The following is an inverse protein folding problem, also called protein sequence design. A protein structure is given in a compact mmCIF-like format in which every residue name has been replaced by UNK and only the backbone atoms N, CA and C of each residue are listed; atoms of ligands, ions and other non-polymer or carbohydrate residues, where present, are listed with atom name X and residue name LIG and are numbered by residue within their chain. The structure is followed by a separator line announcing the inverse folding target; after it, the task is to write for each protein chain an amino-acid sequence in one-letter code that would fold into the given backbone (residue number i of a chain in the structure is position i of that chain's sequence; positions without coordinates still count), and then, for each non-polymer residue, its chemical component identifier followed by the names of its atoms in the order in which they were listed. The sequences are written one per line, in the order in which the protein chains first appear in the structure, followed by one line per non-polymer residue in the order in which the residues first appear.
data_IF_962102880355
#
_entry.id   IF_962102880355
#
_cell.length_a   1.000
_cell.length_b   1.000
_cell.length_c   1.000
_cell.angle_alpha   90.00
_cell.angle_beta   90.00
_cell.angle_gamma   90.00
#
_symmetry.space_group_name_H-M   'P 1'
#
loop_
_entity.id
_entity.type
_entity.pdbx_description
1 polymer ?
#
# COMPACT_ATOMS: atom_id res chain seq x y z
N UNK A 1 19.77 -8.73 -2.57
CA UNK A 1 19.19 -9.60 -3.19
C UNK A 1 18.27 -9.03 -3.86
N UNK A 2 18.32 -8.88 -5.30
CA UNK A 2 17.24 -8.70 -6.35
C UNK A 2 15.69 -9.46 -5.77
N UNK A 3 14.97 -8.45 -5.26
CA UNK A 3 12.90 -9.69 -5.76
C UNK A 3 13.66 -10.72 -6.73
N UNK A 4 14.25 -11.80 -6.62
CA UNK A 4 14.14 -13.14 -7.54
C UNK A 4 13.43 -12.97 -8.95
N UNK A 5 11.91 -12.77 -8.87
CA UNK A 5 11.01 -12.32 -9.46
C UNK A 5 10.53 -11.22 -10.68
N UNK A 6 10.73 -10.07 -9.50
CA UNK A 6 10.17 -8.70 -10.10
C UNK A 6 11.14 -8.55 -10.86
N UNK A 7 12.27 -8.26 -11.17
CA UNK A 7 13.75 -7.71 -11.85
C UNK A 7 13.25 -8.62 -13.09
N UNK A 8 13.86 -10.16 -13.46
CA UNK A 8 14.00 -10.68 -14.21
C UNK A 8 12.63 -10.68 -15.39
N UNK A 9 11.11 -10.27 -14.44
CA UNK A 9 10.15 -10.42 -15.11
C UNK A 9 10.19 -8.67 -15.56
N UNK A 10 10.48 -7.83 -15.08
CA UNK A 10 10.47 -6.16 -15.66
C UNK A 10 11.82 -6.30 -16.91
N UNK A 11 12.88 -7.03 -16.74
CA UNK A 11 14.25 -7.47 -17.97
C UNK A 11 13.48 -7.85 -19.29
N UNK A 12 12.72 -8.96 -19.10
CA UNK A 12 12.05 -10.00 -19.84
C UNK A 12 10.92 -9.12 -20.69
N UNK A 13 10.01 -8.32 -19.71
CA UNK A 13 8.70 -7.18 -20.68
C UNK A 13 9.30 -6.58 -21.13
N UNK A 14 10.77 -5.76 -20.86
CA UNK A 14 11.12 -4.79 -21.54
C UNK A 14 12.21 -4.82 -22.59
N UNK A 15 12.52 -6.49 -23.31
CA UNK A 15 13.38 -6.90 -24.09
C UNK A 15 12.03 -7.01 -24.69
N UNK A 16 10.99 -7.59 -24.50
CA UNK A 16 9.69 -7.80 -25.45
C UNK A 16 9.18 -6.44 -26.23
N UNK A 17 8.85 -5.49 -25.66
CA UNK A 17 8.48 -4.39 -25.37
C UNK A 17 9.58 -3.58 -26.76
N UNK A 18 10.71 -3.87 -26.80
CA UNK A 18 11.63 -3.21 -27.24
C UNK A 18 11.96 -3.85 -28.80
N UNK A 19 11.34 -5.62 -28.97
CA UNK A 19 11.56 -6.19 -30.12
C UNK A 19 10.27 -6.30 -30.89
N UNK A 20 9.05 -5.87 -29.64
CA UNK A 20 7.52 -6.10 -30.46
C UNK A 20 7.19 -4.64 -31.02
N UNK A 21 7.47 -3.46 -30.07
CA UNK A 21 7.47 -1.88 -30.56
C UNK A 21 8.15 -1.26 -30.71
N UNK A 22 8.87 -1.68 -31.35
CA UNK A 22 10.01 -0.79 -31.80
C UNK A 22 9.79 0.90 -32.60
N UNK A 23 8.33 1.03 -32.83
CA UNK A 23 8.36 2.63 -33.47
C UNK A 23 7.02 2.93 -32.59
N UNK A 24 6.97 2.25 -31.24
CA UNK A 24 6.58 2.87 -29.92
C UNK A 24 7.24 3.80 -29.48
N UNK A 25 6.62 5.24 -28.66
CA UNK A 25 7.30 6.63 -28.09
C UNK A 25 7.67 5.25 -26.59
N UNK A 26 9.26 5.92 -26.25
CA UNK A 26 10.20 5.53 -24.91
C UNK A 26 9.13 5.72 -23.69
N UNK A 27 8.01 6.60 -23.99
CA UNK A 27 7.29 6.44 -22.73
C UNK A 27 6.25 5.90 -22.48
N UNK A 28 5.89 5.07 -23.63
CA UNK A 28 4.85 4.08 -23.97
C UNK A 28 5.17 3.38 -23.33
N UNK A 29 5.89 2.89 -24.09
CA UNK A 29 7.27 1.26 -24.04
C UNK A 29 7.34 1.31 -22.66
N UNK A 30 7.55 2.22 -21.74
CA UNK A 30 7.88 1.82 -20.23
C UNK A 30 6.71 1.69 -19.33
N UNK A 31 5.10 2.12 -19.53
CA UNK A 31 4.24 1.84 -18.96
C UNK A 31 4.41 0.09 -18.81
N UNK A 32 4.51 -0.89 -19.16
CA UNK A 32 4.25 -2.41 -18.86
C UNK A 32 5.36 -2.49 -18.22
N UNK A 33 6.30 -2.12 -17.83
CA UNK A 33 7.91 -2.70 -17.10
C UNK A 33 7.09 -1.93 -15.79
N UNK A 34 6.92 -0.82 -16.04
CA UNK A 34 6.48 0.37 -14.58
C UNK A 34 5.51 -0.06 -14.01
N UNK A 35 4.80 -0.59 -14.55
CA UNK A 35 3.12 -1.47 -14.27
C UNK A 35 3.05 -2.51 -13.40
N UNK A 36 4.03 -3.50 -14.18
CA UNK A 36 4.79 -4.48 -13.80
C UNK A 36 5.36 -4.45 -11.83
N UNK A 37 6.04 -3.29 -11.50
CA UNK A 37 5.74 -3.42 -10.61
C UNK A 37 5.34 -3.05 -9.21
N UNK A 38 4.05 -2.50 -9.71
CA UNK A 38 2.84 -2.65 -8.90
C UNK A 38 2.31 -3.87 -8.66
N UNK A 39 2.17 -4.78 -9.85
CA UNK A 39 1.56 -6.37 -9.73
C UNK A 39 2.37 -7.00 -9.13
N UNK A 40 3.30 -6.98 -8.57
CA UNK A 40 4.46 -7.71 -8.28
C UNK A 40 4.20 -7.25 -6.68
N UNK A 41 4.83 -6.28 -6.45
CA UNK A 41 4.97 -5.60 -4.86
C UNK A 41 3.80 -5.90 -4.13
N UNK A 42 2.59 -5.11 -4.97
CA UNK A 42 1.08 -4.65 -4.09
C UNK A 42 0.79 -6.37 -3.64
N UNK A 43 0.84 -7.80 -4.64
CA UNK A 43 0.33 -8.98 -3.76
C UNK A 43 1.58 -9.30 -3.03
N UNK A 44 2.88 -9.37 -3.17
CA UNK A 44 3.69 -9.08 -2.08
C UNK A 44 3.46 -8.96 -0.86
N UNK A 45 2.98 -7.46 -0.49
CA UNK A 45 2.91 -6.66 0.49
C UNK A 45 1.54 -7.60 1.15
N UNK A 46 0.69 -7.98 0.33
CA UNK A 46 -1.19 -8.34 0.84
C UNK A 46 -0.24 -9.68 1.40
N UNK A 47 0.87 -10.86 0.55
CA UNK A 47 0.99 -11.94 1.56
C UNK A 47 1.84 -12.00 2.60
N UNK A 48 2.28 -10.60 2.87
CA UNK A 48 3.05 -11.00 3.77
C UNK A 48 2.44 -10.56 5.30
N UNK A 49 1.45 -9.71 5.11
CA UNK A 49 0.28 -9.45 5.93
C UNK A 49 -0.67 -10.33 6.31
N UNK A 50 -1.08 -10.76 5.30
CA UNK A 50 -1.96 -12.13 5.15
C UNK A 50 -0.73 -13.00 6.11
N UNK A 51 0.39 -13.53 5.85
CA UNK A 51 1.53 -14.32 6.19
C UNK A 51 1.50 -13.99 7.98
N UNK A 52 1.78 -13.07 8.35
CA UNK A 52 1.93 -12.15 9.21
C UNK A 52 0.34 -12.30 10.76
N UNK A 53 -0.57 -12.23 9.79
CA UNK A 53 -2.03 -12.46 10.51
C UNK A 53 -2.59 -13.88 10.51
N UNK A 54 -1.79 -14.59 9.84
CA UNK A 54 -1.79 -16.76 9.94
C UNK A 54 -0.69 -16.87 11.45
N UNK A 55 0.21 -16.18 11.51
CA UNK A 55 1.64 -16.78 12.46
C UNK A 55 0.73 -15.88 14.00
N UNK A 56 -0.03 -14.42 14.06
CA UNK A 56 -0.49 -13.93 15.04
C UNK A 56 -2.06 -14.44 15.57
N UNK A 57 -1.92 -15.64 14.65
CA UNK A 57 -3.59 -16.43 15.19
C UNK A 57 -4.80 -15.67 14.56
N UNK A 58 -4.75 -14.69 14.13
CA UNK A 58 -5.72 -13.66 13.44
C UNK A 58 -6.21 -13.44 12.22
N UNK A 59 -6.00 -14.73 11.48
CA UNK A 59 -5.75 -14.55 9.89
C UNK A 59 -8.28 -14.42 9.85
N UNK A 60 -8.02 -15.17 10.41
CA UNK A 60 -9.84 -14.98 10.41
C UNK A 60 -10.88 -14.43 11.04
N UNK A 61 -11.63 -13.39 10.02
CA UNK A 61 -12.55 -12.36 10.90
C UNK A 61 -14.03 -12.65 10.19
N UNK A 62 -14.51 -14.20 11.28
CA UNK A 62 -15.95 -14.33 10.82
C UNK A 62 -16.37 -13.11 12.25
N UNK A 63 -16.98 -11.78 11.61
CA UNK A 63 -17.35 -10.96 12.10
C UNK A 63 -16.24 -10.22 12.83
N UNK A 64 -16.39 -8.92 11.33
CA UNK A 64 -15.65 -7.51 11.36
C UNK A 64 -16.37 -7.07 13.09
N UNK A 65 -15.36 -6.96 14.29
CA UNK A 65 -15.49 -5.71 14.92
C UNK A 65 -14.62 -4.62 14.44
N UNK A 66 -14.41 -3.79 15.40
CA UNK A 66 -13.72 -2.82 15.19
C UNK A 66 -12.00 -3.19 15.43
N UNK A 67 -11.98 -3.67 16.41
CA UNK A 67 -10.55 -4.39 16.72
C UNK A 67 -9.76 -5.32 15.43
N UNK A 68 -10.99 -5.88 15.11
CA UNK A 68 -10.37 -6.83 13.50
C UNK A 68 -9.63 -5.97 12.73
N UNK A 69 -10.41 -5.03 12.23
CA UNK A 69 -10.18 -3.99 10.98
C UNK A 69 -8.44 -3.18 11.48
N UNK A 70 -8.87 -2.98 12.97
CA UNK A 70 -7.53 -1.87 13.39
C UNK A 70 -6.05 -2.78 12.94
N UNK A 71 -6.70 -4.32 13.81
CA UNK A 71 -5.18 -5.25 13.45
C UNK A 71 -5.09 -5.51 11.96
N UNK A 72 -6.17 -5.81 10.90
CA UNK A 72 -5.72 -5.82 9.92
C UNK A 72 -5.10 -4.83 9.63
N UNK A 73 -4.79 -3.38 9.67
CA UNK A 73 -4.58 -2.07 8.77
C UNK A 73 -3.23 -1.93 9.66
N UNK A 74 -2.57 -2.55 11.18
CA UNK A 74 -1.72 -2.41 11.19
C UNK A 74 -0.88 -3.48 10.56
N UNK A 75 -1.15 -4.94 10.39
CA UNK A 75 -0.38 -6.26 9.97
C UNK A 75 -0.05 -5.28 7.99
N UNK A 76 -1.21 -4.77 7.30
CA UNK A 76 -0.59 -4.25 6.54
C UNK A 76 0.10 -2.94 5.97
N UNK A 77 0.45 -1.92 6.90
CA UNK A 77 0.92 -1.23 7.18
C UNK A 77 2.19 -1.61 7.81
N UNK A 78 2.66 -2.37 8.58
CA UNK A 78 4.01 -3.14 9.09
C UNK A 78 4.55 -3.81 8.00
N UNK A 79 3.62 -4.45 7.08
CA UNK A 79 4.29 -5.28 5.82
C UNK A 79 4.57 -4.31 4.75
N UNK A 80 3.91 -2.79 4.78
CA UNK A 80 4.55 -1.82 4.10
C UNK A 80 5.42 -1.42 4.44
N UNK A 81 5.82 -1.24 5.23
CA UNK A 81 6.81 -0.36 6.42
C UNK A 81 8.23 -0.95 6.04
N UNK A 82 8.16 -2.44 5.86
CA UNK A 82 9.23 -3.74 5.44
C UNK A 82 9.80 -3.49 4.12
N UNK A 83 8.68 -3.60 3.04
CA UNK A 83 9.06 -3.20 1.81
C UNK A 83 9.46 -2.07 1.54
N UNK A 84 9.26 -1.23 1.90
CA UNK A 84 9.54 0.33 1.59
C UNK A 84 10.65 0.63 2.74
N UNK A 85 11.18 -0.03 3.60
CA UNK A 85 12.61 0.11 4.49
C UNK A 85 13.47 -0.72 3.74
N UNK A 86 13.07 -2.33 2.66
CA UNK A 86 13.96 -2.73 2.50
C UNK A 86 14.50 -2.15 1.23
N UNK A 87 13.37 -1.15 0.06
CA UNK A 87 13.84 -0.42 -0.99
C UNK A 87 14.73 0.75 -0.57
N UNK A 88 14.22 1.52 0.48
CA UNK A 88 14.93 2.81 0.90
C UNK A 88 16.48 2.35 1.26
N UNK A 89 16.48 1.40 1.87
CA UNK A 89 18.15 0.86 2.27
C UNK A 89 18.86 0.10 0.84
N UNK A 90 17.97 -0.59 -0.59
CA UNK A 90 18.92 -1.08 -1.40
C UNK A 90 19.17 0.68 -2.31
N UNK A 91 18.18 1.47 -2.13
CA UNK A 91 18.48 2.55 -3.09
C UNK A 91 19.59 3.46 -2.49
N UNK A 92 19.84 3.17 -0.86
CA UNK A 92 20.87 4.25 -0.44
C UNK A 92 22.17 3.57 -0.34
N UNK A 93 21.84 2.08 -0.09
CA UNK A 93 23.15 1.34 0.02
C UNK A 93 24.40 2.03 -0.44
N UNK A 94 24.58 1.58 -1.59
CA UNK A 94 25.49 2.30 -3.36
C UNK A 94 25.83 3.79 -2.62
N UNK A 95 25.01 4.83 -2.51
CA UNK A 95 25.18 6.02 -1.93
C UNK A 95 25.76 6.04 -0.29
N UNK A 96 25.54 5.75 0.39
CA UNK A 96 26.14 5.18 1.80
C UNK A 96 27.85 4.69 1.28
N UNK A 97 27.57 3.83 0.65
CA UNK A 97 29.28 3.01 0.31
C UNK A 97 29.95 3.81 -0.41
N UNK A 98 29.42 4.93 -1.59
CA UNK A 98 30.36 6.02 -1.96
C UNK A 98 30.66 7.06 -1.24
N UNK A 99 29.80 7.49 0.41
CA UNK A 99 30.41 8.73 1.14
C UNK A 99 31.70 8.77 1.30
N UNK A 100 32.19 9.47 1.07
CA UNK A 100 34.03 9.49 1.57
C UNK A 100 35.25 8.95 0.70
N UNK A 101 34.47 7.92 -0.05
CA UNK A 101 35.34 7.00 -0.83
C UNK A 101 35.86 7.25 -2.23
N UNK A 102 35.22 8.13 -3.15
CA UNK A 102 35.38 8.50 -4.10
C UNK A 102 35.84 10.37 -4.65
N UNK A 103 36.77 10.68 -5.06
CA UNK A 103 36.78 11.76 -5.68
C UNK A 103 35.57 12.70 -6.54
N UNK A 104 34.92 13.29 -5.81
CA UNK A 104 33.28 13.91 -7.15
C UNK A 104 32.34 12.92 -5.77
N UNK A 105 32.59 12.22 -5.15
CA UNK A 105 31.33 11.41 -4.60
C UNK A 105 30.06 12.01 -4.33
N UNK A 106 29.00 11.87 -3.84
CA UNK A 106 27.38 12.32 -3.78
C UNK A 106 27.37 13.08 -2.98
N UNK A 107 27.23 14.37 -3.17
CA UNK A 107 26.95 15.37 -2.52
C UNK A 107 25.79 15.52 -1.19
N UNK A 108 26.27 16.65 -0.06
CA UNK A 108 25.21 16.31 1.05
C UNK A 108 23.86 16.59 0.37
N UNK A 109 23.82 17.86 -0.47
CA UNK A 109 22.31 17.75 -0.87
C UNK A 109 21.86 17.01 -1.47
N UNK A 110 22.58 15.91 -2.92
CA UNK A 110 22.02 15.17 -3.50
C UNK A 110 21.95 13.60 -2.69
N UNK A 111 22.56 13.49 -1.61
CA UNK A 111 22.09 11.99 -0.59
C UNK A 111 20.79 12.62 0.43
N UNK A 112 20.22 13.97 0.92
CA UNK A 112 19.86 14.48 1.28
C UNK A 112 18.37 14.34 0.72
N UNK A 113 18.39 14.49 -0.57
CA UNK A 113 17.05 14.54 -1.70
C UNK A 113 16.95 12.70 -1.74
N UNK A 114 17.82 11.86 -1.81
CA UNK A 114 17.27 10.62 -1.96
C UNK A 114 16.47 10.40 -0.44
N UNK A 115 17.85 10.70 0.38
CA UNK A 115 16.53 10.24 1.93
C UNK A 115 15.57 10.69 1.90
N UNK A 116 14.95 11.95 1.55
CA UNK A 116 13.75 12.45 1.39
C UNK A 116 12.97 11.64 0.81
N UNK A 117 12.94 11.43 -0.78
CA UNK A 117 12.01 10.89 -1.52
C UNK A 117 12.14 9.14 -1.04
N UNK A 118 13.30 8.63 -0.14
CA UNK A 118 12.42 7.39 -0.06
C UNK A 118 12.14 7.26 1.55
N UNK A 119 11.96 8.06 2.05
CA UNK A 119 10.80 8.90 4.00
C UNK A 119 9.56 8.20 2.79
N UNK A 120 9.51 9.29 1.83
CA UNK A 120 8.03 8.88 1.22
C UNK A 120 7.51 7.95 1.03
N UNK A 121 8.70 7.30 -0.08
CA UNK A 121 8.14 5.83 -0.68
C UNK A 121 7.98 4.84 0.51
N UNK A 122 8.32 5.27 1.67
CA UNK A 122 8.39 4.06 2.90
C UNK A 122 6.90 4.72 3.66
N UNK A 123 6.28 5.60 3.17
CA UNK A 123 5.23 6.28 3.78
C UNK A 123 4.24 5.73 2.63
N UNK A 124 4.47 5.63 1.05
CA UNK A 124 3.53 5.18 0.03
C UNK A 124 3.16 3.85 0.72
N UNK A 125 4.14 3.35 0.69
CA UNK A 125 3.96 1.47 1.26
C UNK A 125 3.13 1.09 2.12
N UNK A 126 3.45 1.99 3.37
CA UNK A 126 2.70 1.64 4.56
C UNK A 126 1.06 1.97 4.26
N UNK A 127 1.10 2.79 3.49
CA UNK A 127 -0.45 3.33 3.58
C UNK A 127 -1.09 2.33 1.86
N UNK A 128 -0.30 2.02 1.21
CA UNK A 128 -0.75 1.27 0.28
C UNK A 128 -1.10 -0.21 0.79
N UNK A 129 -0.30 -0.83 1.77
CA UNK A 129 -0.43 -1.92 2.09
C UNK A 129 -1.37 -1.83 3.48
N UNK A 130 -1.64 -0.91 4.08
CA UNK A 130 -2.44 -0.74 4.40
C UNK A 130 -3.89 -1.10 3.84
N UNK A 131 -4.11 0.08 3.06
CA UNK A 131 -5.41 -0.20 1.91
C UNK A 131 -5.79 -1.45 1.81
N UNK A 132 -4.91 -1.46 0.95
CA UNK A 132 -5.14 -3.14 0.21
C UNK A 132 -5.51 -4.30 1.44
N UNK A 133 -5.13 -4.31 2.67
CA UNK A 133 -5.41 -5.24 4.09
C UNK A 133 -6.67 -4.53 4.44
N UNK A 134 -6.48 -3.66 4.29
CA UNK A 134 -8.14 -2.95 5.08
C UNK A 134 -9.51 -2.91 4.23
N UNK A 135 -9.45 -3.22 2.56
CA UNK A 135 -10.74 -3.53 1.74
C UNK A 135 -10.52 -5.18 2.39
N UNK A 136 -9.21 -5.76 2.10
CA UNK A 136 -9.42 -7.12 2.56
C UNK A 136 -10.40 -7.54 3.33
N UNK A 137 -10.32 -6.58 4.50
CA UNK A 137 -10.99 -7.23 6.48
C UNK A 137 -12.44 -6.67 5.90
N UNK A 138 -12.48 -6.01 4.33
CA UNK A 138 -14.10 -5.51 4.29
C UNK A 138 -14.86 -6.77 3.38
N UNK A 139 -13.91 -7.84 2.87
CA UNK A 139 -14.41 -8.91 2.25
C UNK A 139 -13.49 -8.49 0.64
N UNK A 140 -13.47 -10.39 0.12
CA UNK A 140 -12.44 -10.59 -0.88
C UNK A 140 -12.86 -9.75 -2.35
N UNK A 141 -13.85 -9.46 -2.50
CA UNK A 141 -14.21 -8.71 -3.71
C UNK A 141 -13.75 -6.90 -3.17
N UNK A 142 -13.63 -6.96 -2.08
CA UNK A 142 -13.27 -5.50 -1.83
C UNK A 142 -11.95 -5.19 -1.88
N UNK A 143 -11.13 -6.41 -1.26
CA UNK A 143 -9.77 -6.72 -0.94
C UNK A 143 -9.10 -6.99 -2.45
N UNK A 144 -9.83 -7.58 -3.75
CA UNK A 144 -9.56 -7.57 -4.84
C UNK A 144 -9.21 -6.20 -5.54
N UNK A 145 -10.50 -5.32 -5.46
CA UNK A 145 -10.55 -3.93 -6.20
C UNK A 145 -9.51 -3.25 -5.28
N UNK A 146 -9.48 -2.88 -3.86
CA UNK A 146 -8.31 -2.21 -3.65
C UNK A 146 -6.94 -2.73 -4.01
N UNK A 147 -6.69 -3.99 -3.94
CA UNK A 147 -5.24 -4.69 -4.84
C UNK A 147 -4.73 -4.05 -6.52
N UNK A 148 -6.38 -4.01 -7.01
CA UNK A 148 -5.67 -3.63 -8.46
C UNK A 148 -5.55 -2.49 -8.38
N UNK A 149 -6.45 -1.50 -7.49
CA UNK A 149 -6.42 -0.08 -7.46
C UNK A 149 -5.30 0.45 -7.07
N UNK A 150 -4.58 -0.08 -6.20
CA UNK A 150 -3.21 -0.05 -5.49
C UNK A 150 -1.92 -0.02 -6.45
N UNK A 151 -2.37 -1.46 -7.42
CA UNK A 151 -1.41 -1.42 -8.35
C UNK A 151 -1.49 -0.49 -9.53
N UNK A 152 -2.77 -0.19 -9.90
CA UNK A 152 -2.10 1.35 -10.54
C UNK A 152 -1.48 2.18 -10.01
N UNK A 153 -2.21 2.66 -8.62
CA UNK A 153 -1.30 3.64 -8.04
C UNK A 153 -0.16 3.45 -8.23
N UNK A 154 0.63 2.32 -7.83
CA UNK A 154 1.74 2.76 -7.68
C UNK A 154 2.92 2.48 -8.64
N UNK A 155 2.20 2.30 -9.64
CA UNK A 155 2.56 2.40 -10.94
C UNK A 155 2.66 3.74 -11.30
N UNK A 156 1.71 4.85 -11.13
CA UNK A 156 1.64 6.08 -11.19
C UNK A 156 2.83 6.51 -10.38
N UNK A 157 3.15 5.96 -9.28
CA UNK A 157 4.17 6.42 -8.00
C UNK A 157 5.38 5.94 -9.07
N UNK A 158 5.67 4.89 -9.57
CA UNK A 158 6.88 5.01 -10.34
C UNK A 158 7.20 5.31 -11.45
N UNK A 159 5.93 5.82 -12.62
CA UNK A 159 6.31 6.18 -13.80
C UNK A 159 7.05 8.09 -13.83
N UNK A 160 6.94 8.40 -12.81
CA UNK A 160 7.89 9.99 -13.05
C UNK A 160 9.12 9.56 -13.02
N UNK A 161 9.72 8.45 -12.91
CA UNK A 161 10.80 8.56 -13.05
C UNK A 161 11.14 8.19 -14.31
N UNK A 162 10.62 7.51 -15.14
CA UNK A 162 10.57 7.57 -16.52
C UNK A 162 10.97 9.01 -17.51
N UNK A 163 9.47 9.88 -16.72
CA UNK A 163 9.36 11.36 -17.19
C UNK A 163 10.89 12.16 -16.92
N UNK A 164 11.73 11.84 -15.99
CA UNK A 164 12.73 11.74 -15.21
C UNK A 164 14.00 11.66 -16.32
N UNK A 165 13.86 10.46 -16.85
CA UNK A 165 15.21 9.83 -17.48
C UNK A 165 14.92 10.61 -18.67
N UNK A 166 14.05 11.16 -19.68
CA UNK A 166 13.59 11.57 -20.67
C UNK A 166 13.68 13.14 -20.58
N UNK A 167 14.18 13.28 -19.51
CA UNK A 167 14.36 15.13 -19.19
C UNK A 167 12.98 15.91 -19.39
N UNK A 168 11.77 14.90 -19.30
CA UNK A 168 10.51 15.53 -19.19
C UNK A 168 10.15 16.68 -18.54
N UNK A 169 10.65 16.04 -17.27
CA UNK A 169 10.85 16.92 -15.77
C UNK A 169 11.75 16.89 -14.73
N UNK A 170 12.13 17.66 -14.22
CA UNK A 170 13.15 17.70 -12.99
C UNK A 170 12.62 17.20 -11.87
N UNK A 171 14.15 16.79 -11.10
CA UNK A 171 13.72 15.80 -9.75
C UNK A 171 12.92 16.73 -8.55
N UNK A 172 12.68 18.18 -8.69
CA UNK A 172 11.50 18.80 -7.69
C UNK A 172 10.48 18.15 -8.46
N UNK A 173 9.99 18.28 -9.35
CA UNK A 173 8.34 17.41 -9.43
C UNK A 173 8.46 16.51 -9.29
N UNK A 174 9.52 15.34 -9.79
CA UNK A 174 9.31 14.01 -8.79
C UNK A 174 9.10 14.07 -7.51
N UNK A 175 9.72 14.47 -6.95
CA UNK A 175 9.55 14.79 -5.31
C UNK A 175 8.49 15.00 -4.85
N UNK A 176 8.09 16.47 -5.73
CA UNK A 176 6.68 16.51 -4.77
C UNK A 176 5.60 15.75 -5.48
N UNK A 177 5.88 15.03 -6.60
CA UNK A 177 4.64 14.05 -7.58
C UNK A 177 4.79 12.93 -6.05
N UNK A 178 5.91 12.07 -5.89
CA UNK A 178 5.76 11.13 -4.99
C UNK A 178 5.46 11.63 -3.28
N UNK A 179 6.02 12.50 -2.78
CA UNK A 179 4.83 12.84 -1.77
C UNK A 179 4.35 13.49 -1.64
N UNK A 180 3.49 14.18 -2.92
CA UNK A 180 1.67 14.39 -2.89
C UNK A 180 0.60 12.74 -3.25
N UNK A 181 1.57 11.98 -3.18
CA UNK A 181 0.41 10.40 -3.63
C UNK A 181 0.90 9.71 -2.43
N UNK A 182 1.70 9.66 -1.90
CA UNK A 182 2.40 9.06 -0.37
C UNK A 182 1.46 9.89 0.45
N UNK A 183 1.27 11.33 1.04
CA UNK A 183 0.41 11.78 1.71
C UNK A 183 -1.12 11.71 1.38
N UNK A 184 -1.56 11.35 0.13
CA UNK A 184 -2.99 11.47 0.13
C UNK A 184 -2.96 9.59 0.47
N UNK A 185 -2.58 8.86 -0.15
CA UNK A 185 -2.77 7.65 0.15
C UNK A 185 -2.90 7.35 1.32
N UNK A 186 -1.69 7.73 2.26
CA UNK A 186 -1.90 7.95 3.89
C UNK A 186 -3.34 8.82 4.40
N UNK A 187 -3.92 9.54 3.90
CA UNK A 187 -4.74 10.23 4.12
C UNK A 187 -5.72 9.55 3.96
N UNK A 188 -6.14 8.76 3.07
CA UNK A 188 -7.50 8.15 2.71
C UNK A 188 -7.15 7.18 3.62
N UNK A 189 -5.83 6.03 3.98
CA UNK A 189 -6.11 5.44 4.86
C UNK A 189 -6.61 5.78 6.23
N UNK A 190 -6.17 6.69 6.81
CA UNK A 190 -6.58 7.32 8.11
C UNK A 190 -7.78 7.68 8.39
N UNK A 191 -8.66 8.39 6.99
CA UNK A 191 -9.91 8.35 6.82
C UNK A 191 -10.47 7.33 6.93
N UNK A 192 -10.14 6.38 6.36
CA UNK A 192 -10.79 4.84 5.81
C UNK A 192 -11.05 4.19 7.45
N UNK A 193 -9.93 3.94 7.94
CA UNK A 193 -9.63 3.56 9.84
C UNK A 193 -10.59 4.13 10.19
N UNK A 194 -10.76 5.64 10.38
CA UNK A 194 -11.68 6.20 11.27
C UNK A 194 -12.85 6.05 10.94
N UNK A 195 -13.25 5.78 9.98
CA UNK A 195 -14.81 5.85 9.66
C UNK A 195 -15.38 4.79 9.92
N UNK A 196 -14.62 3.61 9.90
CA UNK A 196 -14.88 2.40 10.40
C UNK A 196 -14.65 2.09 11.58
N UNK A 197 -14.08 2.62 12.20
CA UNK A 197 -14.24 2.40 14.04
C UNK A 197 -15.43 3.21 14.49
N UNK A 198 -16.00 4.16 13.72
CA UNK A 198 -17.43 5.15 14.10
C UNK A 198 -17.94 4.49 14.02
N UNK A 199 -18.42 3.77 12.64
CA UNK A 199 -20.14 3.05 12.30
C UNK A 199 -20.02 2.02 13.36
N UNK A 200 -19.27 1.10 13.73
CA UNK A 200 -18.81 -0.18 14.04
C UNK A 200 -19.63 0.32 15.63
N UNK A 201 -19.27 1.45 16.06
CA UNK A 201 -19.35 1.99 17.56
C UNK A 201 -21.03 2.42 17.66
N UNK A 202 -21.64 3.06 16.44
CA UNK A 202 -22.98 3.13 16.27
C UNK A 202 -23.78 1.91 16.31
N UNK A 203 -23.25 0.69 15.89
CA UNK A 203 -24.13 -0.32 15.46
C UNK A 203 -23.93 -1.10 16.98
N UNK A 204 -23.04 -1.43 17.82
CA UNK A 204 -22.84 -1.79 18.84
C UNK A 204 -23.80 -1.09 19.64
N UNK A 205 -24.00 0.61 19.64
CA UNK A 205 -24.88 1.29 20.66
C UNK A 205 -27.10 0.99 19.93
N UNK A 206 -26.51 0.72 19.02
CA UNK A 206 -27.91 0.24 18.52
C UNK A 206 -28.71 -1.06 18.70
N UNK A 207 -27.39 -1.97 19.18
CA UNK A 207 -27.92 -3.46 19.39
C UNK A 207 -28.20 -3.18 20.74
N UNK A 208 -27.51 -2.72 21.47
CA UNK A 208 -27.35 -2.76 23.17
C UNK A 208 -28.59 -1.76 23.47
N UNK A 209 -29.36 -0.64 22.78
CA UNK A 209 -30.46 -0.26 22.77
C UNK A 209 -31.82 -1.15 22.24
N UNK A 210 -32.01 -1.68 21.29
CA UNK A 210 -32.98 -2.38 20.87
C UNK A 210 -33.34 -3.59 22.15
N UNK A 211 -32.39 -4.51 22.36
CA UNK A 211 -32.32 -5.61 23.66
C UNK A 211 -32.98 -4.75 24.75
N UNK A 212 -32.98 -3.53 24.98
CA UNK A 212 -33.50 -3.59 26.54
C UNK A 212 -34.98 -2.95 26.05
N UNK A 213 -35.44 -2.85 24.60
CA UNK A 213 -37.16 -2.68 24.95
C UNK A 213 -37.88 -3.67 24.57
N UNK A 214 -36.86 -5.10 24.34
CA UNK A 214 -38.11 -5.98 23.87
C UNK A 214 -38.27 -7.35 25.10
N UNK A 215 -37.79 -6.59 26.89
CA UNK A 215 -38.09 -7.42 27.69
C UNK A 215 -39.44 -7.14 28.19
N UNK A 216 -40.49 -6.30 28.31
CA UNK A 216 -41.66 -6.02 29.17
C UNK A 216 -42.57 -6.14 28.18
N UNK A 217 -42.81 -7.06 27.39
CA UNK A 217 -44.24 -7.49 26.79
C UNK A 217 -43.95 -8.74 27.78
N UNK A 218 -44.59 -8.58 29.24
CA UNK A 218 -45.08 -9.76 29.96
C UNK A 218 -46.53 -10.10 29.29
N UNK A 219 -46.62 -11.54 28.97
CA UNK A 219 -47.98 -11.70 28.69
C UNK A 219 -48.63 -11.91 29.47
N UNK A 220 -50.11 -11.20 29.37
CA UNK A 220 -51.08 -10.75 30.25
C UNK A 220 -51.38 -12.33 30.58
N UNK A 221 -51.50 -12.89 31.36
CA UNK A 221 -52.38 -13.94 32.19
C UNK A 221 -53.74 -13.51 32.20
N UNK A 222 -54.38 -13.63 30.92
CA UNK A 222 -55.95 -13.86 30.78
C UNK A 222 -56.12 -15.07 31.57
N UNK A 223 -56.55 -15.53 32.32
CA UNK A 223 -58.21 -15.97 33.07
C UNK A 223 -58.19 -17.39 32.07
N UNK A 224 -57.93 -18.75 33.06
CA UNK A 224 -59.11 -20.03 32.64
C UNK A 224 -60.12 -19.57 33.40
N UNK A 225 -61.55 -19.58 33.36
CA UNK A 225 -62.48 -20.55 33.48
C UNK A 225 -62.31 -21.75 34.48
#
# INVERSE_FOLDING_TARGET
MLDPVQVPLQAALARWAAATLATADQYILSIPVVFASGLVQEPAKLLAAMVGMALAGTLRPAVAGPEAVRRAVLFGATAGVAFGGIEAAWVLSPAVGALGSVPGGITVGTFSLAVFERAFAVLFHLASAGLVVYGWSRGVRRGLLALGAMTVVHGMVNYPIVLLRFGAIGTAALEAWVAFMALSSFGVLVLLARRALVRLGETGRRAASGFVTRGEETPDAKSCP
#
